data_IF_569260154766
#
_entry.id   IF_569260154766
#
_cell.length_a   1.000
_cell.length_b   1.000
_cell.length_c   1.000
_cell.angle_alpha   90.00
_cell.angle_beta   90.00
_cell.angle_gamma   90.00
#
_symmetry.space_group_name_H-M   'P 1'
#
loop_
_entity.id
_entity.type
_entity.pdbx_description
1 polymer ?
#
# COMPACT_ATOMS: atom_id res chain seq x y z
N UNK A 1 -16.43 8.12 -29.38
CA UNK A 1 -15.32 9.24 -28.40
C UNK A 1 -15.66 8.21 -27.32
N UNK A 2 -14.54 7.72 -26.59
CA UNK A 2 -14.45 6.81 -24.90
C UNK A 2 -14.89 7.36 -24.44
N UNK A 3 -16.50 6.83 -23.25
CA UNK A 3 -17.01 7.42 -22.05
C UNK A 3 -16.28 7.92 -21.24
N UNK A 4 -16.10 9.31 -21.30
CA UNK A 4 -15.12 9.94 -20.12
C UNK A 4 -14.77 9.43 -18.80
N UNK A 5 -16.14 8.59 -17.58
CA UNK A 5 -15.99 7.58 -16.87
C UNK A 5 -15.02 6.66 -17.02
N UNK A 6 -14.65 6.04 -17.94
CA UNK A 6 -13.76 4.84 -18.32
C UNK A 6 -12.53 5.46 -18.13
N UNK A 7 -12.00 6.81 -18.60
CA UNK A 7 -10.73 7.74 -18.45
C UNK A 7 -10.70 8.18 -16.69
N UNK A 8 -11.70 8.45 -15.84
CA UNK A 8 -11.36 8.94 -14.65
C UNK A 8 -11.22 7.10 -13.78
N UNK A 9 -11.72 6.41 -14.21
CA UNK A 9 -11.76 4.85 -13.29
C UNK A 9 -10.40 4.57 -13.74
N UNK A 10 -9.77 4.43 -14.88
CA UNK A 10 -8.39 4.66 -14.97
C UNK A 10 -7.48 4.91 -14.29
N UNK A 11 -7.84 6.43 -13.96
CA UNK A 11 -6.87 7.25 -13.73
C UNK A 11 -6.90 6.65 -12.10
N UNK A 12 -7.96 6.56 -11.56
CA UNK A 12 -8.23 6.70 -9.56
C UNK A 12 -7.51 4.89 -9.59
N UNK A 13 -7.95 4.42 -10.69
CA UNK A 13 -7.00 2.81 -10.21
C UNK A 13 -5.80 3.10 -10.10
N UNK A 14 -5.08 3.71 -10.82
CA UNK A 14 -3.55 4.06 -11.10
C UNK A 14 -2.95 4.57 -9.68
N UNK A 15 -3.71 5.23 -9.13
CA UNK A 15 -3.70 6.28 -7.84
C UNK A 15 -3.73 5.15 -6.44
N UNK A 16 -4.55 4.52 -6.86
CA UNK A 16 -4.82 2.93 -5.67
C UNK A 16 -3.42 2.19 -5.70
N UNK A 17 -3.49 1.76 -6.41
CA UNK A 17 -2.34 0.92 -7.10
C UNK A 17 -1.24 1.37 -6.83
N UNK A 18 -0.34 2.73 -7.07
CA UNK A 18 0.57 3.03 -6.39
C UNK A 18 0.86 2.94 -5.14
N UNK A 19 -0.64 3.60 -4.38
CA UNK A 19 -0.83 3.53 -2.73
C UNK A 19 -0.24 2.30 -2.33
N UNK A 20 -1.26 1.35 -2.98
CA UNK A 20 -1.05 -0.04 -2.62
C UNK A 20 0.84 -0.63 -2.65
N UNK A 21 1.57 -0.03 -3.19
CA UNK A 21 3.08 -0.50 -3.63
C UNK A 21 4.08 0.21 -2.79
N UNK A 22 3.58 1.79 -2.50
CA UNK A 22 4.41 2.60 -1.89
C UNK A 22 3.93 1.63 -0.04
N UNK A 23 2.94 1.46 0.10
CA UNK A 23 2.80 0.77 1.70
C UNK A 23 3.57 -0.41 1.91
N UNK A 24 3.31 -1.59 0.41
CA UNK A 24 3.71 -2.79 0.44
C UNK A 24 5.18 -2.99 1.03
N UNK A 25 6.28 -1.73 0.01
CA UNK A 25 7.79 -1.48 0.16
C UNK A 25 7.93 -0.93 1.56
N UNK A 26 7.11 -0.44 2.52
CA UNK A 26 7.50 0.55 3.44
C UNK A 26 7.66 -0.56 4.90
N UNK A 27 6.33 -1.49 4.32
CA UNK A 27 6.28 -2.79 5.65
C UNK A 27 7.06 -4.14 5.12
N UNK A 28 7.67 -4.02 3.97
CA UNK A 28 9.02 -4.89 3.62
C UNK A 28 10.29 -4.37 4.16
N UNK A 29 10.43 -2.92 4.45
CA UNK A 29 11.63 -2.75 4.43
C UNK A 29 11.45 -2.73 6.24
N UNK A 30 10.73 -2.67 7.09
CA UNK A 30 10.25 -3.19 8.88
C UNK A 30 10.60 -4.64 8.47
N UNK A 31 10.09 -5.61 7.45
CA UNK A 31 10.41 -7.01 7.91
C UNK A 31 12.03 -7.07 7.94
N UNK A 32 12.72 -6.28 6.74
CA UNK A 32 14.02 -6.61 6.35
C UNK A 32 15.23 -6.01 7.67
N UNK A 33 14.39 -4.98 7.77
CA UNK A 33 15.16 -3.99 9.12
C UNK A 33 14.94 -4.70 10.65
N UNK A 34 13.86 -5.68 10.60
CA UNK A 34 13.67 -6.30 11.57
C UNK A 34 14.71 -7.98 11.92
N UNK A 35 14.30 -8.41 10.45
CA UNK A 35 15.06 -9.39 10.25
C UNK A 35 16.75 -9.50 10.87
N UNK A 36 17.54 -8.11 10.07
CA UNK A 36 18.66 -7.55 10.55
C UNK A 36 18.70 -7.54 11.82
N UNK A 37 18.04 -6.90 12.65
CA UNK A 37 18.17 -7.22 14.39
C UNK A 37 18.35 -8.24 14.98
N UNK A 38 17.56 -9.32 14.39
CA UNK A 38 17.57 -10.42 14.77
C UNK A 38 18.99 -11.60 14.75
N UNK A 39 19.45 -11.25 13.11
CA UNK A 39 20.47 -11.56 12.79
C UNK A 39 21.87 -11.04 14.21
N UNK A 40 21.66 -9.80 14.34
CA UNK A 40 22.57 -9.10 15.14
C UNK A 40 22.81 -9.29 16.25
N UNK A 41 21.30 -10.44 17.16
CA UNK A 41 21.45 -10.47 18.29
C UNK A 41 21.74 -12.48 18.38
N UNK A 42 21.65 -12.98 17.23
CA UNK A 42 22.50 -14.29 16.91
C UNK A 42 24.01 -14.18 16.96
N UNK A 43 24.15 -12.82 15.89
CA UNK A 43 25.73 -12.71 15.75
C UNK A 43 26.60 -12.28 16.99
N UNK A 44 25.82 -11.91 18.14
CA UNK A 44 26.34 -11.52 19.36
C UNK A 44 26.73 -10.00 19.32
N UNK A 45 26.14 -9.42 18.63
CA UNK A 45 26.37 -8.04 18.65
C UNK A 45 25.84 -7.45 19.87
N UNK A 46 26.66 -6.08 20.35
CA UNK A 46 26.70 -5.54 21.50
C UNK A 46 25.73 -4.35 21.55
N UNK A 47 25.15 -3.69 22.81
CA UNK A 47 24.32 -2.80 22.22
C UNK A 47 23.58 -2.46 21.99
N UNK A 48 24.88 -1.15 21.69
CA UNK A 48 25.30 -0.15 20.78
C UNK A 48 24.59 0.02 19.35
N UNK A 49 25.10 -1.55 18.86
CA UNK A 49 24.69 -1.89 17.80
C UNK A 49 22.90 -2.47 17.60
N UNK A 50 22.28 -2.99 18.95
CA UNK A 50 21.52 -3.33 18.78
C UNK A 50 20.27 -2.07 18.84
N UNK A 51 20.61 -1.17 19.76
CA UNK A 51 19.86 0.20 19.97
C UNK A 51 20.18 0.82 18.91
N UNK A 52 21.12 0.67 17.95
CA UNK A 52 20.63 2.06 16.66
C UNK A 52 19.90 1.12 15.38
N UNK A 53 19.92 -0.48 15.56
CA UNK A 53 18.95 -1.16 14.95
C UNK A 53 17.45 -1.11 14.86
N UNK A 54 17.28 -0.88 16.18
CA UNK A 54 16.14 -0.75 16.75
C UNK A 54 15.88 1.05 16.40
N UNK A 55 16.38 1.84 16.01
CA UNK A 55 15.92 3.40 16.06
C UNK A 55 15.97 3.34 14.35
N UNK A 56 16.40 2.38 13.34
CA UNK A 56 16.19 2.44 11.88
C UNK A 56 15.04 1.55 11.86
N UNK A 57 14.52 0.76 12.69
CA UNK A 57 13.08 0.19 12.67
C UNK A 57 12.03 1.56 12.38
N UNK A 58 12.15 2.11 13.97
CA UNK A 58 11.67 2.59 14.22
C UNK A 58 11.15 4.05 12.94
N UNK A 59 12.29 4.38 12.66
CA UNK A 59 12.60 5.40 11.24
C UNK A 59 11.20 4.78 10.13
N UNK A 60 11.47 3.37 10.12
CA UNK A 60 10.87 2.92 8.77
C UNK A 60 9.50 2.91 9.02
N UNK A 61 8.85 2.54 10.11
CA UNK A 61 7.63 2.68 10.47
C UNK A 61 6.85 3.74 10.43
N UNK A 62 7.81 4.86 10.81
CA UNK A 62 7.05 6.37 10.71
C UNK A 62 6.65 6.62 9.80
N UNK A 63 7.00 5.81 8.42
CA UNK A 63 6.38 6.18 6.87
C UNK A 63 4.89 5.13 6.80
N UNK A 64 4.55 4.44 7.69
CA UNK A 64 3.45 3.48 7.48
C UNK A 64 2.27 4.13 7.93
N UNK A 65 1.61 5.40 9.12
CA UNK A 65 0.44 5.46 9.04
C UNK A 65 0.24 7.05 7.71
N UNK A 66 1.39 7.83 7.34
CA UNK A 66 0.57 8.52 6.14
C UNK A 66 0.32 7.47 4.98
N UNK A 67 1.28 6.53 4.87
CA UNK A 67 0.93 5.95 3.51
C UNK A 67 -0.18 4.82 3.65
N UNK A 68 -0.75 4.51 4.88
CA UNK A 68 -1.96 3.87 5.20
C UNK A 68 -3.33 4.36 5.26
N UNK A 69 -2.91 6.07 5.48
CA UNK A 69 -3.98 6.61 5.44
C UNK A 69 -4.32 7.46 3.76
N UNK A 70 -3.00 7.73 3.38
CA UNK A 70 -3.41 8.37 1.62
C UNK A 70 -3.59 6.95 1.01
N UNK A 71 -3.66 5.70 0.87
CA UNK A 71 -4.06 4.40 0.39
C UNK A 71 -5.73 4.63 0.63
N UNK A 72 -5.84 4.63 2.25
CA UNK A 72 -7.19 4.17 2.59
C UNK A 72 -8.15 5.40 1.60
N UNK A 73 -8.01 6.35 1.93
CA UNK A 73 -8.73 7.56 1.07
C UNK A 73 -8.83 7.21 0.10
N UNK A 74 -8.15 7.18 -1.18
CA UNK A 74 -7.59 7.04 -2.22
C UNK A 74 -8.96 5.13 -2.68
N UNK A 75 -8.98 4.75 -1.71
CA UNK A 75 -9.55 3.30 -1.66
C UNK A 75 -11.38 3.61 -1.65
N UNK A 76 -11.32 4.78 -0.85
CA UNK A 76 -12.79 4.59 -0.34
C UNK A 76 -13.28 5.75 -1.81
N UNK A 77 -12.52 6.41 -2.14
CA UNK A 77 -12.66 7.01 -3.28
C UNK A 77 -13.48 6.31 -4.67
N UNK A 78 -12.42 5.43 -5.25
CA UNK A 78 -12.51 3.92 -5.86
C UNK A 78 -13.67 3.13 -5.69
N UNK A 79 -13.94 2.88 -4.61
CA UNK A 79 -15.29 1.97 -4.25
C UNK A 79 -16.22 2.52 -4.19
N UNK A 80 -16.29 3.77 -3.71
CA UNK A 80 -17.54 4.56 -3.93
C UNK A 80 -17.41 4.89 -5.75
N UNK A 81 -16.62 5.13 -6.64
CA UNK A 81 -16.88 5.29 -7.92
C UNK A 81 -17.46 4.21 -8.69
N UNK A 82 -16.89 3.00 -7.73
CA UNK A 82 -16.80 1.65 -8.49
C UNK A 82 -18.58 1.42 -8.52
N UNK A 83 -19.16 1.76 -7.02
CA UNK A 83 -20.73 1.94 -6.61
C UNK A 83 -21.68 2.29 -7.37
N UNK A 84 -21.26 3.78 -8.14
CA UNK A 84 -21.66 4.98 -8.73
C UNK A 84 -21.86 4.31 -10.26
N UNK A 85 -20.68 3.99 -10.72
CA UNK A 85 -20.96 3.07 -12.01
C UNK A 85 -21.05 1.92 -12.48
N UNK A 86 -21.85 1.23 -11.99
CA UNK A 86 -22.31 -0.42 -11.83
C UNK A 86 -22.47 -0.49 -13.43
N UNK A 87 -23.30 0.48 -14.51
CA UNK A 87 -23.13 0.12 -15.46
C UNK A 87 -21.86 -0.27 -16.63
N UNK A 88 -20.84 -0.04 -16.03
CA UNK A 88 -19.80 0.09 -16.23
C UNK A 88 -18.99 -1.64 -15.82
N UNK A 89 -19.56 -2.34 -15.24
CA UNK A 89 -19.12 -3.44 -14.60
C UNK A 89 -18.60 -4.52 -15.85
N UNK A 90 -19.14 -4.84 -17.07
CA UNK A 90 -18.51 -5.06 -18.24
C UNK A 90 -16.94 -5.37 -19.13
N UNK A 91 -16.86 -3.34 -18.28
CA UNK A 91 -15.64 -2.96 -18.59
C UNK A 91 -14.47 -3.28 -18.83
N UNK A 92 -13.36 -3.70 -18.98
CA UNK A 92 -12.04 -4.23 -18.82
C UNK A 92 -11.37 -3.29 -17.82
N UNK A 93 -11.85 -1.91 -18.25
CA UNK A 93 -11.54 -1.10 -16.96
C UNK A 93 -11.64 -0.98 -15.44
N UNK A 94 -13.41 -1.45 -14.98
CA UNK A 94 -13.82 -1.77 -13.70
C UNK A 94 -13.60 -3.17 -13.30
N UNK A 95 -13.72 -4.30 -14.06
CA UNK A 95 -12.63 -5.25 -13.86
C UNK A 95 -11.29 -5.32 -13.02
N UNK A 96 -10.38 -4.34 -13.87
CA UNK A 96 -9.38 -4.14 -13.25
C UNK A 96 -9.40 -3.43 -11.53
N UNK A 97 -9.99 -2.10 -11.97
CA UNK A 97 -10.51 -1.36 -10.48
C UNK A 97 -10.62 -2.16 -9.31
N UNK A 98 -11.76 -3.59 -9.34
CA UNK A 98 -12.07 -4.28 -8.70
C UNK A 98 -11.40 -4.82 -8.18
N UNK A 99 -10.01 -5.55 -9.26
CA UNK A 99 -9.02 -6.17 -8.84
C UNK A 99 -8.07 -5.64 -7.71
N UNK A 100 -7.73 -4.09 -7.90
CA UNK A 100 -6.70 -3.56 -7.81
C UNK A 100 -7.14 -2.58 -6.32
N UNK A 101 -9.08 -2.85 -6.11
CA UNK A 101 -9.60 -2.73 -4.81
C UNK A 101 -9.09 -3.65 -3.70
N UNK A 102 -9.58 -5.46 -4.21
CA UNK A 102 -9.13 -6.65 -3.76
C UNK A 102 -8.01 -6.64 -2.97
N UNK A 103 -6.48 -6.05 -3.89
CA UNK A 103 -5.15 -5.71 -3.61
C UNK A 103 -5.46 -4.60 -2.84
N UNK A 104 -5.43 -4.13 -2.86
CA UNK A 104 -5.20 -2.54 -1.86
C UNK A 104 -6.24 -2.53 -0.33
N UNK A 105 -7.09 -3.46 -0.15
CA UNK A 105 -8.11 -4.13 1.16
C UNK A 105 -7.21 -5.00 1.61
N UNK A 106 -6.46 -6.21 0.84
CA UNK A 106 -5.45 -7.21 1.26
C UNK A 106 -4.35 -6.30 2.57
N UNK A 107 -4.42 -4.76 1.37
CA UNK A 107 -3.11 -4.37 2.01
C UNK A 107 -3.29 -3.65 3.09
N UNK A 108 -4.24 -2.87 3.38
CA UNK A 108 -5.17 -2.11 4.34
C UNK A 108 -4.64 -2.53 5.71
N UNK A 109 -5.27 -3.82 5.97
CA UNK A 109 -5.64 -4.84 7.23
C UNK A 109 -6.49 -5.33 7.17
#
# INVERSE_FOLDING_TARGET
MADPRIRQLVIKTGVVKRLTKEKTVYEKEVHIERARLEKFRNDGADEHVLRKQEEVIEECQMMLPDSKRRLQKEFEVLEKYLQDEKDLNETDAYTKAAEVLKDAKAALG
#
